data_IF_206268078928
#
_entry.id   IF_206268078928
#
_cell.length_a   1.000
_cell.length_b   1.000
_cell.length_c   1.000
_cell.angle_alpha   90.00
_cell.angle_beta   90.00
_cell.angle_gamma   90.00
#
_symmetry.space_group_name_H-M   'P 1'
#
loop_
_entity.id
_entity.type
_entity.pdbx_description
1 polymer ?
#
# COMPACT_ATOMS: atom_id res chain seq x y z
N UNK A 1 1.32 20.58 -7.24
CA UNK A 1 2.07 19.70 -8.15
C UNK A 1 0.96 18.14 -8.47
N UNK A 2 -0.03 17.39 -9.03
CA UNK A 2 -1.23 17.14 -8.50
C UNK A 2 -0.09 15.57 -9.34
N UNK A 3 -0.52 14.77 -7.38
CA UNK A 3 -0.01 13.55 -7.55
C UNK A 3 -0.82 12.86 -8.49
N UNK A 4 -0.06 12.07 -9.18
CA UNK A 4 -0.91 10.90 -10.31
C UNK A 4 -1.58 9.59 -9.56
N UNK A 5 -2.68 9.37 -9.35
CA UNK A 5 -2.74 8.17 -8.98
C UNK A 5 -2.07 6.91 -9.27
N UNK A 6 -1.80 5.89 -8.30
CA UNK A 6 -0.99 4.40 -8.51
C UNK A 6 -2.05 3.77 -8.67
N UNK A 7 -2.19 3.29 -10.09
CA UNK A 7 -2.65 1.87 -10.71
C UNK A 7 -1.92 0.39 -9.88
N UNK A 8 -3.32 0.06 -8.81
CA UNK A 8 -2.77 -1.01 -8.30
C UNK A 8 -3.46 -2.59 -8.51
N UNK A 9 -3.84 -2.50 -9.55
CA UNK A 9 -4.78 -3.74 -10.08
C UNK A 9 -5.85 -3.70 -9.43
N UNK A 10 -6.49 -3.39 -8.27
CA UNK A 10 -7.60 -3.64 -7.99
C UNK A 10 -8.39 -1.87 -7.98
N UNK A 11 -7.22 -0.87 -7.87
CA UNK A 11 -8.20 0.28 -7.99
C UNK A 11 -6.83 1.84 -8.43
N UNK A 12 -7.32 2.44 -8.13
CA UNK A 12 -6.66 4.00 -8.03
C UNK A 12 -5.58 4.55 -6.33
N UNK A 13 -4.57 4.27 -6.10
CA UNK A 13 -3.94 4.70 -4.99
C UNK A 13 -3.98 6.44 -5.03
N UNK A 14 -5.13 7.32 -4.40
CA UNK A 14 -4.43 8.71 -4.22
C UNK A 14 -3.93 9.05 -3.08
N UNK A 15 -2.39 9.73 -3.06
CA UNK A 15 -2.00 10.48 -2.64
C UNK A 15 -2.64 12.11 -1.79
N UNK A 16 -3.02 12.45 -2.54
CA UNK A 16 -3.68 13.86 -1.53
C UNK A 16 -4.72 13.88 -0.92
N UNK A 17 -5.75 12.25 -1.53
CA UNK A 17 -6.59 12.29 -0.46
C UNK A 17 -6.91 10.93 0.25
N UNK A 18 -5.32 10.80 0.77
CA UNK A 18 -5.35 9.28 1.18
C UNK A 18 -6.03 8.24 1.00
N UNK A 19 -6.59 7.93 -0.23
CA UNK A 19 -7.47 6.81 -0.87
C UNK A 19 -7.19 6.45 -1.52
N UNK A 20 -7.42 4.80 -1.59
CA UNK A 20 -7.90 3.57 -2.41
C UNK A 20 -9.22 3.91 -3.13
N UNK A 21 -9.29 4.00 -4.25
CA UNK A 21 -10.26 4.25 -5.13
C UNK A 21 -10.38 2.65 -5.58
N UNK A 22 -11.64 1.85 -5.97
CA UNK A 22 -11.59 -0.13 -6.18
C UNK A 22 -12.21 0.72 -7.45
N UNK A 23 -12.30 -0.13 -8.18
CA UNK A 23 -12.61 -0.19 -9.48
C UNK A 23 -14.37 0.08 -9.77
N UNK A 24 -14.94 -1.06 -8.46
CA UNK A 24 -16.51 -1.06 -8.62
C UNK A 24 -16.67 0.09 -7.55
N UNK A 25 -16.22 1.53 -7.52
CA UNK A 25 -16.63 2.58 -7.07
C UNK A 25 -16.30 2.85 -5.56
N UNK A 26 -16.01 1.47 -4.98
CA UNK A 26 -15.40 1.59 -3.32
C UNK A 26 -14.29 2.65 -3.34
N UNK A 27 -14.54 3.47 -1.86
CA UNK A 27 -13.65 4.46 -1.65
C UNK A 27 -12.98 3.89 -0.29
N UNK A 28 -11.68 3.06 -0.35
CA UNK A 28 -11.00 2.89 1.19
C UNK A 28 -10.13 4.14 1.38
N UNK A 29 -11.08 4.90 2.68
CA UNK A 29 -9.92 5.96 3.38
C UNK A 29 -8.48 4.99 3.98
N UNK A 30 -7.24 5.62 3.80
CA UNK A 30 -6.24 4.88 4.82
C UNK A 30 -5.48 5.83 5.85
N UNK A 31 -5.21 5.52 6.37
CA UNK A 31 -3.48 6.14 7.64
C UNK A 31 -2.63 6.85 6.71
N UNK A 32 -2.20 7.54 6.55
CA UNK A 32 -0.24 7.60 6.41
C UNK A 32 0.10 6.65 6.51
N UNK A 33 0.56 5.97 7.60
CA UNK A 33 0.89 4.00 7.45
C UNK A 33 0.47 3.71 6.53
N UNK A 34 -0.60 3.18 6.45
CA UNK A 34 -1.65 2.02 5.79
C UNK A 34 -1.41 2.57 3.95
N UNK A 35 -1.30 3.75 4.04
CA UNK A 35 -0.87 4.03 2.38
C UNK A 35 0.68 3.92 2.17
N UNK A 36 1.34 4.29 2.94
CA UNK A 36 3.19 4.34 2.97
C UNK A 36 3.62 3.11 2.71
N UNK A 37 2.84 1.86 3.70
CA UNK A 37 2.63 0.55 4.08
C UNK A 37 2.28 -0.61 2.95
N UNK A 38 1.29 0.36 2.02
CA UNK A 38 0.41 -0.36 1.02
C UNK A 38 1.41 -0.18 -0.54
N UNK A 39 2.02 1.29 -0.40
CA UNK A 39 3.03 1.55 -1.36
C UNK A 39 4.57 0.56 -1.93
N UNK A 40 4.99 0.22 -0.40
CA UNK A 40 6.24 -0.31 -0.37
C UNK A 40 5.68 -1.66 -0.87
N UNK A 41 4.64 -2.14 -0.22
CA UNK A 41 4.58 -3.98 -0.64
C UNK A 41 4.16 -4.08 -1.89
N UNK A 42 3.91 -3.00 -2.69
CA UNK A 42 3.77 -2.73 -4.08
C UNK A 42 4.61 -2.65 -4.54
N UNK A 43 5.65 -1.98 -4.54
CA UNK A 43 6.86 -1.33 -4.90
C UNK A 43 7.67 -2.86 -5.20
N UNK A 44 7.82 -3.34 -3.85
CA UNK A 44 8.21 -5.00 -3.71
C UNK A 44 7.77 -5.77 -5.07
N UNK A 45 7.05 -5.34 -6.04
CA UNK A 45 6.34 -6.17 -6.65
C UNK A 45 6.47 -7.73 -6.83
N UNK A 46 5.27 -7.84 -5.68
CA UNK A 46 5.41 -9.86 -5.01
C UNK A 46 6.29 -10.10 -4.03
N UNK A 47 7.60 -9.55 -3.81
CA UNK A 47 8.80 -10.06 -3.39
C UNK A 47 7.98 -9.91 -1.44
N UNK A 48 8.12 -10.70 -0.68
CA UNK A 48 7.96 -10.37 0.45
C UNK A 48 8.66 -9.73 1.34
N UNK A 49 7.93 -8.80 2.62
CA UNK A 49 9.07 -7.89 3.69
C UNK A 49 8.60 -8.17 4.40
N UNK A 50 9.75 -8.17 5.28
CA UNK A 50 9.24 -8.62 7.00
C UNK A 50 8.42 -6.81 7.79
N UNK A 51 7.84 -7.09 8.55
CA UNK A 51 7.28 -5.40 8.94
C UNK A 51 8.23 -5.13 9.66
N UNK A 52 9.70 -5.50 10.25
CA UNK A 52 10.65 -4.90 10.43
C UNK A 52 12.05 -4.26 9.76
N UNK A 53 11.82 -4.58 7.85
CA UNK A 53 12.35 -4.17 6.97
C UNK A 53 11.75 -2.95 7.00
N UNK A 54 10.30 -3.03 6.23
CA UNK A 54 9.43 -2.28 6.41
C UNK A 54 9.98 -0.78 7.19
N UNK A 55 9.39 -1.00 8.05
CA UNK A 55 9.51 0.01 9.43
C UNK A 55 11.01 0.79 9.56
N UNK A 56 12.21 0.14 9.03
CA UNK A 56 13.55 0.37 8.58
C UNK A 56 13.49 1.47 7.33
N UNK A 57 13.06 0.61 6.25
CA UNK A 57 12.63 1.85 4.84
C UNK A 57 12.26 3.34 5.62
N UNK A 58 11.09 2.87 6.64
CA UNK A 58 10.09 4.46 6.63
C UNK A 58 11.05 5.44 7.35
N UNK A 59 11.50 4.86 8.62
CA UNK A 59 12.38 5.37 9.36
C UNK A 59 13.51 6.08 8.34
N UNK A 60 14.47 5.71 7.40
CA UNK A 60 15.46 6.22 6.70
C UNK A 60 15.05 7.21 5.66
N UNK A 61 13.43 7.08 5.23
CA UNK A 61 12.42 7.55 4.48
C UNK A 61 12.67 8.85 5.68
N UNK A 62 12.06 8.93 6.39
CA UNK A 62 11.75 9.97 7.78
C UNK A 62 13.19 10.69 8.06
N UNK A 63 14.21 10.10 8.20
CA UNK A 63 15.26 10.76 8.48
C UNK A 63 16.21 11.56 7.20
N UNK A 64 15.77 10.78 5.66
CA UNK A 64 16.35 11.92 4.77
C UNK A 64 15.28 12.84 4.72
N UNK A 65 14.20 12.85 4.62
CA UNK A 65 12.98 13.96 4.63
C UNK A 65 13.51 14.89 5.92
N UNK A 66 14.02 14.50 7.02
CA UNK A 66 14.52 15.52 8.10
C UNK A 66 15.41 15.88 7.72
N UNK A 67 16.81 15.28 6.94
CA UNK A 67 17.79 16.14 6.75
C UNK A 67 17.50 17.20 5.55
N UNK A 68 16.73 17.02 4.39
CA UNK A 68 16.08 17.83 3.28
C UNK A 68 15.34 18.82 3.64
N UNK A 69 15.26 19.10 5.54
CA UNK A 69 13.93 20.12 5.64
C UNK A 69 12.89 20.29 4.76
N UNK A 70 12.26 18.77 4.54
CA UNK A 70 11.36 18.58 3.79
C UNK A 70 9.91 18.15 4.91
N UNK A 71 10.01 18.43 6.27
CA UNK A 71 8.73 18.28 7.24
C UNK A 71 7.76 18.75 6.65
N UNK A 72 8.02 20.30 6.64
CA UNK A 72 7.11 21.24 6.27
C UNK A 72 6.22 20.66 5.07
N UNK A 73 6.48 19.94 3.91
CA UNK A 73 6.13 19.67 2.69
C UNK A 73 5.38 18.43 3.02
N UNK A 74 5.87 16.98 4.13
CA UNK A 74 5.48 16.09 3.89
C UNK A 74 5.03 15.37 5.85
N UNK A 75 4.27 16.63 6.58
CA UNK A 75 3.95 16.39 7.74
C UNK A 75 3.71 14.75 8.53
N UNK A 76 3.46 13.97 6.81
CA UNK A 76 3.44 12.72 7.83
C UNK A 76 4.63 11.70 8.13
N UNK A 77 5.77 12.09 7.59
CA UNK A 77 6.66 11.27 7.66
C UNK A 77 6.98 10.95 9.19
N UNK A 78 6.78 9.97 10.26
CA UNK A 78 7.02 9.82 11.49
C UNK A 78 7.51 8.62 11.95
N UNK A 79 8.17 8.39 12.84
CA UNK A 79 9.48 7.42 13.78
C UNK A 79 8.19 6.11 13.42
N UNK A 80 8.71 5.19 12.87
CA UNK A 80 7.86 3.80 12.47
C UNK A 80 8.57 2.82 13.04
N UNK A 81 7.55 1.96 13.91
CA UNK A 81 8.01 0.75 14.63
C UNK A 81 7.67 -0.86 13.94
N UNK A 82 8.19 -1.76 13.80
CA UNK A 82 7.84 -3.14 13.26
C UNK A 82 6.00 -3.38 14.27
N UNK A 83 5.89 -3.05 15.05
CA UNK A 83 4.70 -2.90 15.54
C UNK A 83 3.38 -2.24 14.52
N UNK A 84 4.08 -0.90 14.46
CA UNK A 84 2.52 -0.24 13.89
C UNK A 84 3.09 -0.43 12.55
N UNK A 85 3.81 -1.23 11.99
CA UNK A 85 3.99 -1.21 10.50
C UNK A 85 2.32 -2.65 10.31
N UNK A 86 2.66 -3.98 11.25
CA UNK A 86 2.26 -4.98 11.58
C UNK A 86 0.88 -4.60 11.22
N UNK A 87 0.54 -3.65 12.39
CA UNK A 87 -0.95 -3.28 12.53
C UNK A 87 -1.71 -2.67 11.44
N UNK A 88 -0.69 -2.13 10.81
CA UNK A 88 -1.34 -1.33 9.66
C UNK A 88 -1.48 -2.33 8.40
N UNK A 89 -0.49 -3.01 8.44
CA UNK A 89 -0.75 -4.95 7.20
C UNK A 89 -2.19 -5.39 7.84
N UNK A 90 -2.33 -5.61 9.25
CA UNK A 90 -3.56 -5.88 9.79
C UNK A 90 -4.99 -5.66 9.36
N UNK A 91 -4.83 -4.25 9.67
CA UNK A 91 -5.81 -3.35 9.19
C UNK A 91 -6.35 -2.92 7.46
N UNK A 92 -5.41 -2.85 7.03
CA UNK A 92 -5.20 -3.20 5.19
C UNK A 92 -5.84 -4.21 4.65
N UNK A 93 -5.40 -5.57 5.51
CA UNK A 93 -6.09 -6.85 4.74
C UNK A 93 -7.08 -6.40 5.84
N UNK A 94 -7.68 -6.13 6.41
CA UNK A 94 -9.68 -6.13 7.16
C UNK A 94 -9.98 -5.26 6.32
N UNK A 95 -9.73 -4.50 5.51
CA UNK A 95 -10.13 -3.43 4.95
C UNK A 95 -10.71 -3.62 3.39
N UNK A 96 -9.32 -4.39 2.82
CA UNK A 96 -9.54 -5.03 1.68
C UNK A 96 -10.48 -6.26 1.13
N UNK A 97 -10.32 -7.13 2.56
CA UNK A 97 -11.38 -8.40 2.86
C UNK A 97 -12.85 -8.17 2.61
N UNK A 98 -13.18 -6.91 3.40
CA UNK A 98 -14.82 -6.21 3.66
C UNK A 98 -15.21 -6.15 2.34
N UNK A 99 -14.04 -5.23 1.12
CA UNK A 99 -14.18 -5.22 -0.21
C UNK A 99 -14.34 -6.24 -0.72
N UNK A 100 -14.44 -7.70 -0.36
CA UNK A 100 -14.43 -8.94 -1.05
C UNK A 100 -12.68 -8.66 -2.15
N UNK A 101 -11.80 -8.09 -1.70
CA UNK A 101 -10.73 -8.12 -1.98
C UNK A 101 -9.33 -9.35 -1.13
N UNK A 102 -9.85 -10.70 -0.98
CA UNK A 102 -9.36 -11.27 -0.30
C UNK A 102 -8.06 -11.52 -0.96
N UNK A 103 -7.18 -11.68 -0.44
CA UNK A 103 -5.76 -11.82 -0.75
C UNK A 103 -4.72 -11.14 -1.82
N UNK A 104 -4.84 -9.69 -1.64
CA UNK A 104 -3.99 -8.98 -2.39
C UNK A 104 -2.79 -8.44 -1.62
N UNK A 105 -3.09 -8.81 0.07
CA UNK A 105 -1.92 -8.92 0.51
C UNK A 105 -1.41 -10.02 1.43
N UNK A 106 -0.53 -10.77 0.99
CA UNK A 106 -0.64 -12.15 1.56
C UNK A 106 0.53 -12.06 2.66
N UNK A 107 0.21 -12.86 3.36
CA UNK A 107 1.23 -13.61 4.57
C UNK A 107 2.02 -14.57 4.15
N UNK A 108 3.07 -14.59 3.88
CA UNK A 108 3.95 -15.79 3.51
C UNK A 108 4.39 -17.12 4.48
N UNK A 109 4.09 -16.90 5.37
CA UNK A 109 4.00 -17.86 6.39
C UNK A 109 5.74 -17.83 6.97
N UNK A 110 6.25 -18.63 8.27
CA UNK A 110 7.31 -19.26 8.59
C UNK A 110 8.68 -17.85 8.60
N UNK A 111 7.80 -16.73 9.14
CA UNK A 111 8.57 -15.51 9.08
C UNK A 111 9.41 -14.63 7.74
N UNK A 112 8.69 -15.50 6.31
CA UNK A 112 9.06 -14.79 5.47
C UNK A 112 8.22 -13.49 5.34
N UNK A 113 7.26 -12.89 5.83
CA UNK A 113 6.75 -11.70 6.06
C UNK A 113 5.54 -11.36 5.09
N UNK A 114 5.38 -10.26 4.36
CA UNK A 114 4.42 -9.94 3.79
C UNK A 114 4.14 -9.45 2.23
N UNK A 115 3.54 -10.07 1.16
CA UNK A 115 3.95 -8.95 -0.05
C UNK A 115 2.82 -9.40 -0.37
N UNK A 116 2.71 -8.05 -1.41
CA UNK A 116 1.55 -7.77 -2.46
C UNK A 116 1.14 -8.65 -3.60
N UNK A 117 -0.01 -9.02 -3.58
CA UNK A 117 -0.03 -10.25 -4.77
C UNK A 117 0.16 -9.33 -6.04
N UNK A 118 0.99 -10.08 -6.87
CA UNK A 118 1.02 -9.57 -8.52
C UNK A 118 0.34 -10.50 -9.67
N UNK A 119 -0.61 -11.86 -8.85
CA UNK A 119 -1.55 -12.18 -9.76
C UNK A 119 -2.54 -11.61 -9.63
N UNK A 120 -3.17 -10.73 -8.49
CA UNK A 120 -4.58 -9.87 -8.70
C UNK A 120 -3.85 -8.58 -8.82
N UNK A 121 -2.87 -8.27 -9.34
CA UNK A 121 -2.32 -7.57 -10.37
C UNK A 121 -3.02 -7.77 -12.01
N UNK A 122 -4.39 -7.95 -12.19
CA UNK A 122 -4.41 -8.41 -13.50
C UNK A 122 -4.00 -7.25 -14.50
N UNK A 123 -3.64 -7.03 -15.61
CA UNK A 123 -3.68 -6.14 -16.64
C UNK A 123 -4.91 -5.66 -16.99
N UNK A 124 -5.29 -4.21 -16.97
CA UNK A 124 -6.33 -3.88 -17.88
C UNK A 124 -6.42 -4.00 -18.62
N UNK A 125 -5.93 -5.26 -19.36
CA UNK A 125 -6.21 -5.84 -20.91
C UNK A 125 -7.43 -6.98 -21.03
N UNK A 126 -7.28 -7.52 -19.21
CA UNK A 126 -8.55 -8.94 -19.17
C UNK A 126 -9.69 -7.94 -19.04
N UNK A 127 -9.88 -6.67 -18.29
CA UNK A 127 -11.11 -6.42 -17.89
C UNK A 127 -12.01 -5.74 -19.14
N UNK A 128 -11.66 -5.57 -20.16
CA UNK A 128 -12.34 -5.32 -21.71
C UNK A 128 -12.80 -6.37 -22.07
N UNK A 129 -12.42 -7.48 -22.27
CA UNK A 129 -13.15 -8.43 -22.86
C UNK A 129 -14.05 -9.17 -21.49
N UNK A 130 -14.34 -8.48 -20.46
CA UNK A 130 -15.41 -8.99 -20.11
C UNK A 130 -16.85 -8.09 -20.09
N UNK A 131 -16.64 -6.95 -20.61
CA UNK A 131 -17.35 -5.43 -20.85
C UNK A 131 -17.89 -5.29 -22.20
N UNK A 132 -17.09 -6.68 -23.19
CA UNK A 132 -17.33 -6.26 -24.42
C UNK A 132 -18.27 -7.96 -25.13
N UNK A 133 -18.56 -8.63 -24.14
CA UNK A 133 -19.43 -10.00 -24.26
C UNK A 133 -21.63 -9.29 -24.08
#
# INVERSE_FOLDING_TARGET
MTSHPIEMGMGQLDFDTRSLFLYDGTRLGLTPLEQDVLCLLFSNNGTPALPDELATVLNTNFQVATELDLQGRYPDFYPTTENSVLKAICHLREKLECTGLYGFIINDGKGRGYRFNPDKVQPLSFQLSAFLK
#
